data_IF_779688571776
#
_entry.id   IF_779688571776
#
_cell.length_a   1.000
_cell.length_b   1.000
_cell.length_c   1.000
_cell.angle_alpha   90.00
_cell.angle_beta   90.00
_cell.angle_gamma   90.00
#
_symmetry.space_group_name_H-M   'P 1'
#
loop_
_entity.id
_entity.type
_entity.pdbx_description
1 polymer ?
#
# COMPACT_ATOMS: atom_id res chain seq x y z
N UNK A 1 8.31 18.95 -8.08
CA UNK A 1 7.45 19.20 -9.55
C UNK A 1 6.03 18.96 -9.63
N UNK A 2 5.61 17.01 -9.53
CA UNK A 2 4.44 16.83 -9.25
C UNK A 2 3.61 17.34 -7.98
N UNK A 3 4.13 17.80 -6.97
CA UNK A 3 2.94 18.63 -5.46
C UNK A 3 2.70 19.36 -5.95
N UNK A 4 3.78 20.20 -6.68
CA UNK A 4 3.27 22.04 -6.82
C UNK A 4 2.66 22.26 -7.71
N UNK A 5 2.11 21.66 -8.77
CA UNK A 5 0.76 21.88 -9.84
C UNK A 5 -0.35 21.30 -9.25
N UNK A 6 -0.33 20.31 -8.55
CA UNK A 6 -1.22 19.66 -7.59
C UNK A 6 -1.55 20.76 -6.60
N UNK A 7 -0.46 21.36 -6.10
CA UNK A 7 -1.12 22.47 -4.75
C UNK A 7 -1.75 23.70 -5.37
N UNK A 8 -0.88 23.76 -6.52
CA UNK A 8 -0.98 25.33 -7.41
C UNK A 8 -3.12 25.09 -7.94
N UNK A 9 -3.19 23.99 -8.25
CA UNK A 9 -4.12 23.48 -9.14
C UNK A 9 -6.01 23.71 -7.35
N UNK A 10 -4.90 23.19 -6.80
CA UNK A 10 -5.82 22.98 -5.55
C UNK A 10 -6.46 24.28 -4.84
N UNK A 11 -5.20 25.29 -4.32
CA UNK A 11 -5.02 26.78 -4.02
C UNK A 11 -6.35 27.60 -5.41
N UNK A 12 -5.92 27.19 -6.37
CA UNK A 12 -6.69 28.16 -7.29
C UNK A 12 -8.24 27.98 -8.11
N UNK A 13 -8.04 26.90 -7.60
CA UNK A 13 -9.54 26.45 -8.22
C UNK A 13 -10.65 25.49 -6.80
N UNK A 14 -10.15 25.52 -6.16
CA UNK A 14 -10.88 24.83 -4.53
C UNK A 14 -10.87 25.95 -3.44
N UNK A 15 -10.72 27.03 -3.84
CA UNK A 15 -10.39 28.16 -2.54
C UNK A 15 -10.75 27.59 -1.12
N UNK A 16 -10.35 27.39 -0.15
CA UNK A 16 -10.47 27.00 1.38
C UNK A 16 -10.20 28.62 1.76
N UNK A 17 -11.08 29.45 2.37
CA UNK A 17 -10.75 30.76 2.90
C UNK A 17 -10.14 30.25 4.61
N UNK A 18 -8.91 30.47 4.46
CA UNK A 18 -8.23 31.74 5.33
C UNK A 18 -6.98 31.69 5.22
N UNK A 19 -6.09 32.70 5.24
CA UNK A 19 -4.98 33.01 5.38
C UNK A 19 -4.83 33.01 6.28
N UNK A 20 -3.57 32.40 7.28
CA UNK A 20 -2.81 32.28 8.59
C UNK A 20 -2.34 31.24 8.82
N UNK A 21 -1.30 31.30 8.72
CA UNK A 21 -0.23 30.38 9.25
C UNK A 21 -0.15 28.72 9.65
N UNK A 22 0.68 28.05 9.16
CA UNK A 22 1.68 26.98 9.44
C UNK A 22 1.13 25.62 9.10
N UNK A 23 1.73 25.03 8.53
CA UNK A 23 1.53 23.77 8.11
C UNK A 23 0.90 23.52 6.98
N UNK A 24 1.11 22.53 5.76
CA UNK A 24 0.58 22.14 4.22
C UNK A 24 0.41 20.88 4.44
N UNK A 25 0.22 20.34 5.23
CA UNK A 25 0.35 18.88 5.39
C UNK A 25 -0.79 18.20 5.30
N UNK A 26 -2.34 18.31 4.88
CA UNK A 26 -3.49 17.67 4.54
C UNK A 26 -4.54 18.46 4.09
N UNK A 27 -4.12 18.17 2.73
CA UNK A 27 -5.53 18.10 1.83
C UNK A 27 -5.42 16.96 0.50
N UNK A 28 -6.18 16.09 0.82
CA UNK A 28 -7.35 15.38 -0.61
C UNK A 28 -8.36 15.18 0.00
N UNK A 29 -9.73 15.18 -0.53
CA UNK A 29 -11.08 15.57 0.23
C UNK A 29 -12.24 15.22 -1.29
N UNK A 30 -12.43 13.43 -2.06
CA UNK A 30 -13.31 13.22 -2.31
C UNK A 30 -13.92 11.75 -2.27
N UNK A 31 -14.66 11.35 -1.89
CA UNK A 31 -15.41 10.14 -1.72
C UNK A 31 -16.87 10.06 -2.01
N UNK A 32 -17.51 8.79 -2.81
CA UNK A 32 -18.66 8.89 -3.19
C UNK A 32 -19.00 7.29 -2.42
N UNK A 33 -20.26 7.50 -2.22
CA UNK A 33 -21.05 6.28 -1.86
C UNK A 33 -22.32 5.98 -2.81
N UNK A 34 -21.90 5.24 -3.98
CA UNK A 34 -23.33 4.93 -4.58
C UNK A 34 -24.09 4.04 -4.18
N UNK A 35 -25.29 4.64 -3.81
CA UNK A 35 -26.40 3.51 -3.20
C UNK A 35 -27.30 3.48 -4.46
N UNK A 36 -27.96 2.55 -5.32
CA UNK A 36 -28.84 2.36 -5.93
C UNK A 36 -28.28 2.81 -7.38
N UNK A 37 -28.79 2.21 -8.72
CA UNK A 37 -28.52 2.21 -10.13
C UNK A 37 -29.40 3.54 -10.48
N UNK A 38 -30.16 4.57 -9.55
CA UNK A 38 -30.95 5.49 -10.22
C UNK A 38 -30.72 6.81 -9.78
N UNK A 39 -29.46 7.10 -8.54
CA UNK A 39 -29.14 8.45 -8.46
C UNK A 39 -28.74 9.19 -9.37
N UNK A 40 -29.38 10.51 -9.42
CA UNK A 40 -28.57 11.22 -10.77
C UNK A 40 -27.48 11.84 -10.25
N UNK A 41 -26.63 11.79 -9.21
CA UNK A 41 -26.20 12.77 -8.76
C UNK A 41 -25.08 12.48 -7.29
N UNK A 42 -24.69 11.28 -7.24
CA UNK A 42 -24.01 10.85 -5.90
C UNK A 42 -22.91 10.97 -5.03
N UNK A 43 -22.55 12.40 -4.96
CA UNK A 43 -20.90 12.98 -4.57
C UNK A 43 -21.50 13.68 -3.08
N UNK A 44 -20.53 12.87 -2.10
CA UNK A 44 -20.45 14.16 -0.51
C UNK A 44 -18.83 14.64 -0.30
N UNK A 45 -19.18 15.97 -0.10
CA UNK A 45 -17.97 16.31 0.26
C UNK A 45 -17.95 17.00 1.62
N UNK A 46 -16.78 16.68 2.58
CA UNK A 46 -16.72 15.81 3.85
C UNK A 46 -15.49 16.28 3.99
N UNK A 47 -14.84 17.73 4.86
CA UNK A 47 -13.58 18.24 5.24
C UNK A 47 -13.28 17.31 6.27
N UNK A 48 -11.78 17.20 5.92
CA UNK A 48 -10.88 16.24 6.89
C UNK A 48 -10.42 18.01 8.22
N UNK A 49 -10.54 17.17 9.29
CA UNK A 49 -9.97 18.47 10.20
C UNK A 49 -8.51 17.65 10.48
N UNK A 50 -7.86 18.81 10.53
CA UNK A 50 -6.41 19.29 10.60
C UNK A 50 -5.11 18.10 11.97
N UNK A 51 -6.27 17.45 12.50
CA UNK A 51 -5.88 16.19 13.24
C UNK A 51 -6.33 14.56 12.76
N UNK A 52 -7.06 14.64 11.93
CA UNK A 52 -7.24 13.34 11.47
C UNK A 52 -6.91 13.37 9.63
N UNK A 53 -6.58 12.01 9.27
CA UNK A 53 -6.44 11.94 8.15
C UNK A 53 -7.36 11.42 7.57
N UNK A 54 -7.21 12.44 5.56
CA UNK A 54 -8.73 12.09 5.07
C UNK A 54 -9.25 10.71 4.79
N UNK A 55 -8.40 9.80 4.65
CA UNK A 55 -8.71 8.18 4.10
C UNK A 55 -9.39 7.95 5.60
N UNK A 56 -8.94 8.27 6.53
CA UNK A 56 -9.60 7.38 8.01
C UNK A 56 -10.81 8.08 8.43
N UNK A 57 -11.20 9.28 8.25
CA UNK A 57 -12.10 9.95 8.29
C UNK A 57 -13.65 9.06 6.97
N UNK A 58 -13.38 8.86 6.00
CA UNK A 58 -13.56 8.32 5.03
C UNK A 58 -14.04 6.40 5.68
N UNK A 59 -13.52 5.88 5.61
CA UNK A 59 -13.49 4.68 6.24
C UNK A 59 -14.46 4.69 7.58
N UNK A 60 -14.69 5.92 8.34
CA UNK A 60 -15.20 6.03 9.38
C UNK A 60 -16.58 6.04 9.42
N UNK A 61 -16.62 6.61 8.11
CA UNK A 61 -18.38 7.07 7.13
C UNK A 61 -18.60 6.09 6.50
N UNK A 62 -17.61 5.13 5.61
CA UNK A 62 -18.24 3.74 5.23
C UNK A 62 -18.55 3.15 6.43
N UNK A 63 -17.75 2.94 7.70
CA UNK A 63 -18.27 1.97 8.42
C UNK A 63 -19.64 2.24 9.29
N UNK A 64 -20.44 3.64 9.06
CA UNK A 64 -21.61 4.27 9.42
C UNK A 64 -22.54 3.84 8.75
N UNK A 65 -21.84 4.01 7.07
CA UNK A 65 -23.34 3.73 5.95
C UNK A 65 -23.46 2.42 5.95
N UNK A 66 -22.27 1.14 6.06
CA UNK A 66 -22.30 -0.37 6.20
C UNK A 66 -23.32 -0.24 7.61
N UNK A 67 -23.08 0.45 8.81
CA UNK A 67 -24.09 -0.12 10.10
C UNK A 67 -25.92 0.26 9.92
N UNK A 68 -25.73 0.84 8.58
CA UNK A 68 -27.44 1.62 8.48
C UNK A 68 -27.62 0.49 7.38
N UNK A 69 -27.20 0.54 6.27
CA UNK A 69 -27.59 -0.58 4.98
C UNK A 69 -28.08 -2.18 5.91
N UNK A 70 -29.37 -2.16 4.56
CA UNK A 70 -29.87 -3.46 4.58
C UNK A 70 -29.38 -4.32 4.24
N UNK A 71 -29.34 -5.69 4.72
CA UNK A 71 -28.99 -7.08 3.90
C UNK A 71 -29.06 -7.18 2.69
N UNK A 72 -27.60 -7.40 1.80
CA UNK A 72 -27.38 -7.48 0.32
C UNK A 72 -27.82 -6.09 -0.34
N UNK A 73 -27.56 -4.94 0.52
CA UNK A 73 -26.92 -3.92 -0.20
C UNK A 73 -25.27 -3.92 -0.65
N UNK A 74 -25.41 -3.06 -1.92
CA UNK A 74 -24.23 -2.98 -2.52
C UNK A 74 -23.68 -1.36 -2.72
N UNK A 75 -22.71 -1.07 -2.08
CA UNK A 75 -21.86 0.01 -1.72
C UNK A 75 -20.93 0.42 -2.69
N UNK A 76 -20.65 1.21 -3.52
CA UNK A 76 -19.64 1.23 -4.48
C UNK A 76 -18.52 2.73 -3.86
N UNK A 77 -17.83 2.95 -3.52
CA UNK A 77 -16.56 3.86 -3.13
C UNK A 77 -16.01 4.01 -3.79
N UNK A 78 -15.26 5.48 -4.57
CA UNK A 78 -14.05 5.78 -4.64
C UNK A 78 -13.81 7.43 -4.12
N UNK A 79 -12.45 6.82 -3.41
CA UNK A 79 -12.16 7.97 -2.97
C UNK A 79 -10.34 7.97 -4.15
N UNK A 80 -10.64 9.48 -3.90
CA UNK A 80 -9.51 10.30 -4.84
C UNK A 80 -8.88 10.84 -3.46
N UNK A 81 -7.06 11.29 -3.63
CA UNK A 81 -6.17 11.67 -2.85
C UNK A 81 -5.08 12.03 -3.54
N UNK A 82 -4.32 12.74 -2.70
CA UNK A 82 -2.93 13.54 -3.19
C UNK A 82 -1.93 12.69 -3.03
N UNK A 83 -1.89 11.89 -1.79
CA UNK A 83 -1.26 10.74 -1.24
C UNK A 83 -1.24 9.51 -1.22
N UNK A 84 -1.23 8.42 -1.27
CA UNK A 84 -1.33 7.06 -0.45
C UNK A 84 -1.63 6.92 0.82
N UNK A 85 -2.88 6.37 0.85
CA UNK A 85 -2.90 5.75 2.55
C UNK A 85 -1.84 5.56 3.27
N UNK A 86 -1.34 6.01 4.75
CA UNK A 86 -0.30 5.45 5.59
C UNK A 86 -0.89 4.36 6.23
N UNK A 87 -0.20 3.67 6.58
CA UNK A 87 -0.36 2.32 7.36
C UNK A 87 -1.60 1.98 8.27
N UNK A 88 -1.99 3.52 9.53
CA UNK A 88 -2.72 3.70 10.13
C UNK A 88 -4.36 3.72 9.33
N UNK A 89 -4.17 4.78 8.05
CA UNK A 89 -5.07 4.83 7.45
C UNK A 89 -5.68 3.90 6.75
N UNK A 90 -5.05 3.03 6.13
CA UNK A 90 -5.14 1.48 5.89
C UNK A 90 -6.24 0.80 6.66
N UNK A 91 -5.69 0.52 8.12
CA UNK A 91 -5.94 -0.42 8.94
C UNK A 91 -7.66 0.67 9.26
N UNK A 92 -7.44 1.45 9.47
CA UNK A 92 -8.70 1.61 9.58
C UNK A 92 -9.71 1.56 8.70
N UNK A 93 -9.46 1.71 6.86
CA UNK A 93 -10.58 1.30 6.09
C UNK A 93 -10.24 -0.10 6.24
N UNK A 94 -9.36 -1.15 6.19
CA UNK A 94 -9.69 -2.98 6.25
C UNK A 94 -11.01 -3.07 7.89
N UNK A 95 -10.57 -1.75 8.69
CA UNK A 95 -12.17 -2.27 9.73
C UNK A 95 -13.39 -2.15 9.22
N UNK A 96 -13.31 -1.04 8.27
CA UNK A 96 -14.81 -1.22 6.79
C UNK A 96 -14.98 -2.26 6.49
N UNK A 97 -13.97 -2.35 5.43
CA UNK A 97 -14.48 -4.06 4.79
C UNK A 97 -14.80 -4.88 5.73
N UNK A 98 -14.35 -5.08 6.61
CA UNK A 98 -14.27 -6.29 7.68
C UNK A 98 -16.03 -6.07 8.60
N UNK A 99 -16.43 -5.13 8.81
CA UNK A 99 -17.55 -4.97 9.08
C UNK A 99 -18.47 -4.80 7.64
N UNK A 100 -18.58 -4.64 6.59
CA UNK A 100 -18.95 -5.11 5.55
C UNK A 100 -19.22 -6.14 5.33
N UNK A 101 -18.17 -6.57 5.34
CA UNK A 101 -18.13 -8.65 5.31
C UNK A 101 -19.37 -9.23 6.27
N UNK A 102 -19.02 -8.81 7.93
CA UNK A 102 -20.33 -9.29 8.59
C UNK A 102 -21.13 -9.05 8.62
N UNK A 103 -21.33 -7.52 7.77
CA UNK A 103 -23.01 -7.34 7.87
C UNK A 103 -23.68 -7.79 6.21
N UNK A 104 -22.95 -8.72 5.62
CA UNK A 104 -22.94 -9.03 4.25
C UNK A 104 -23.98 -8.07 3.61
N UNK A 105 -23.24 -6.88 3.42
CA UNK A 105 -22.98 -5.59 2.18
C UNK A 105 -21.91 -6.19 1.37
N UNK A 106 -22.25 -5.75 0.25
CA UNK A 106 -21.36 -6.15 -0.77
C UNK A 106 -20.82 -4.45 -0.87
N UNK A 107 -19.29 -4.40 -0.47
CA UNK A 107 -18.73 -3.38 -0.91
C UNK A 107 -17.74 -3.27 -1.33
N UNK A 108 -17.55 -2.66 -2.75
CA UNK A 108 -16.72 -2.15 -3.39
C UNK A 108 -15.72 -1.02 -3.14
N UNK A 109 -14.66 -1.00 -2.92
CA UNK A 109 -13.92 0.14 -2.68
C UNK A 109 -12.54 0.50 -3.89
N UNK A 110 -12.66 1.93 -4.38
CA UNK A 110 -11.54 1.72 -5.37
C UNK A 110 -10.97 3.25 -4.17
N UNK A 111 -9.11 3.49 -4.58
CA UNK A 111 -8.80 4.33 -3.77
C UNK A 111 -7.22 4.75 -5.03
N UNK A 112 -7.74 6.35 -5.44
CA UNK A 112 -6.96 6.68 -6.67
C UNK A 112 -5.64 7.63 -5.85
N UNK A 113 -4.62 7.66 -5.76
CA UNK A 113 -3.91 8.93 -5.47
C UNK A 113 -2.64 9.25 -6.93
N UNK A 114 -2.39 10.29 -6.25
CA UNK A 114 -1.56 10.83 -7.34
C UNK A 114 0.04 11.14 -6.89
N UNK A 115 0.52 10.54 -5.76
CA UNK A 115 2.06 10.05 -5.18
C UNK A 115 1.71 9.24 -4.15
N UNK A 116 2.90 8.36 -4.03
CA UNK A 116 3.16 7.41 -3.09
C UNK A 116 3.40 8.32 -1.64
N UNK A 117 2.72 8.10 -0.55
CA UNK A 117 3.45 8.70 1.07
C UNK A 117 4.44 7.78 1.58
N UNK A 118 5.43 8.61 2.02
CA UNK A 118 6.93 7.89 2.39
C UNK A 118 7.17 6.77 2.47
N UNK A 119 6.88 6.58 0.77
CA UNK A 119 7.57 5.26 0.46
C UNK A 119 8.82 5.54 -0.50
N UNK A 120 9.97 4.88 -0.01
CA UNK A 120 11.50 4.64 -0.73
C UNK A 120 10.53 4.34 -2.20
N UNK A 121 11.35 4.95 -3.45
CA UNK A 121 10.82 4.81 -4.97
C UNK A 121 11.92 3.83 -5.36
N UNK A 122 11.54 2.99 -5.89
CA UNK A 122 12.72 1.86 -6.45
C UNK A 122 13.36 2.77 -7.76
N UNK A 123 13.00 3.88 -8.59
CA UNK A 123 13.28 4.63 -9.36
C UNK A 123 14.28 5.36 -8.85
N UNK A 124 14.52 6.24 -7.58
CA UNK A 124 15.49 7.10 -7.20
C UNK A 124 16.36 6.36 -6.71
N UNK A 125 16.50 4.90 -5.87
CA UNK A 125 17.61 4.26 -6.27
C UNK A 125 18.29 4.18 -7.42
N UNK A 126 17.49 3.79 -8.35
CA UNK A 126 17.52 3.28 -10.23
C UNK A 126 18.58 4.56 -10.67
N UNK A 127 18.41 5.71 -10.11
CA UNK A 127 18.76 6.86 -10.39
C UNK A 127 19.87 7.51 -9.82
N UNK A 128 20.58 6.70 -9.07
CA UNK A 128 21.62 7.03 -7.79
C UNK A 128 21.39 8.44 -7.19
N UNK A 129 20.21 9.08 -7.45
CA UNK A 129 19.65 10.14 -6.95
C UNK A 129 19.32 10.23 -5.26
N UNK A 130 19.75 10.86 -4.22
CA UNK A 130 18.96 10.39 -3.16
C UNK A 130 17.94 10.85 -2.82
N UNK A 131 16.89 9.67 -2.37
CA UNK A 131 15.65 9.38 -2.30
C UNK A 131 14.95 11.20 -1.61
N UNK A 132 14.46 11.94 -2.18
CA UNK A 132 13.33 13.04 -1.49
C UNK A 132 13.22 12.39 0.03
N UNK A 133 13.54 13.03 0.97
CA UNK A 133 12.87 12.97 2.77
C UNK A 133 13.50 12.11 3.41
N UNK A 134 13.72 12.81 4.23
CA UNK A 134 14.27 11.24 5.97
C UNK A 134 13.18 10.39 6.09
N UNK A 135 13.09 9.04 4.75
CA UNK A 135 12.08 8.33 4.95
C UNK A 135 12.75 7.27 5.65
N UNK A 136 12.21 6.70 7.25
CA UNK A 136 12.75 5.58 7.51
C UNK A 136 12.46 4.44 6.94
N UNK A 137 13.57 3.60 6.98
CA UNK A 137 13.03 2.36 6.13
C UNK A 137 11.84 1.45 6.86
N UNK A 138 11.77 1.68 8.19
CA UNK A 138 10.64 0.97 9.10
C UNK A 138 9.27 1.97 7.90
N UNK A 139 9.00 3.31 7.94
CA UNK A 139 7.99 3.64 7.77
C UNK A 139 7.27 3.79 5.99
N UNK A 140 8.56 3.30 5.03
CA UNK A 140 8.40 3.10 3.88
C UNK A 140 7.60 1.68 3.60
N UNK A 141 8.15 0.67 4.38
CA UNK A 141 8.05 -0.76 4.94
C UNK A 141 6.37 -0.34 5.08
N UNK A 142 6.24 -0.28 6.22
CA UNK A 142 4.74 -0.48 6.66
C UNK A 142 3.76 0.48 5.77
N UNK A 143 4.02 1.87 5.29
CA UNK A 143 3.34 2.26 3.87
C UNK A 143 3.24 1.00 3.24
N UNK A 144 4.06 0.75 2.18
CA UNK A 144 4.53 -0.23 1.15
C UNK A 144 3.49 -1.77 1.51
N UNK A 145 3.39 -2.09 2.96
CA UNK A 145 2.59 -3.21 3.94
C UNK A 145 1.34 -2.66 3.63
N UNK A 146 1.23 -1.73 3.94
CA UNK A 146 -0.35 -1.12 4.04
C UNK A 146 -1.19 -1.07 2.71
N UNK A 147 -0.65 -0.79 1.25
CA UNK A 147 -1.25 -0.99 0.67
C UNK A 147 -1.35 -1.80 -0.08
N UNK A 148 -0.53 -3.00 -0.02
CA UNK A 148 -0.45 -4.73 -0.36
C UNK A 148 -1.61 -4.91 0.52
N UNK A 149 -1.88 -5.34 1.04
CA UNK A 149 -2.88 -5.39 2.74
C UNK A 149 -4.57 -4.65 1.98
N UNK A 150 -4.78 -3.46 1.65
CA UNK A 150 -5.77 -3.11 1.24
C UNK A 150 -6.03 -3.92 -0.28
N UNK A 151 -4.95 -4.26 -1.15
CA UNK A 151 -5.12 -4.94 -2.13
C UNK A 151 -5.79 -6.27 -2.54
N UNK A 152 -5.24 -6.64 -1.07
CA UNK A 152 -5.42 -8.33 -0.99
C UNK A 152 -6.75 -8.44 -0.13
N UNK A 153 -7.09 -7.39 0.43
CA UNK A 153 -8.87 -6.76 0.82
C UNK A 153 -9.76 -7.05 0.00
N UNK A 154 -9.41 -6.89 -1.23
CA UNK A 154 -10.12 -6.34 -2.71
C UNK A 154 -10.14 -4.73 -2.77
N UNK A 155 -9.27 -3.87 -2.12
CA UNK A 155 -9.63 -2.52 -2.22
C UNK A 155 -8.73 -2.45 -3.71
N UNK A 156 -9.32 -1.56 -5.02
CA UNK A 156 -8.67 -1.47 -6.07
C UNK A 156 -8.30 0.07 -5.81
N UNK A 157 -6.32 -0.47 -5.70
CA UNK A 157 -5.76 0.82 -4.96
C UNK A 157 -4.92 1.25 -6.37
N UNK A 158 -4.96 2.35 -6.71
CA UNK A 158 -4.42 2.65 -8.18
C UNK A 158 -3.63 3.97 -7.86
N UNK A 159 -3.11 4.21 -9.14
CA UNK A 159 -2.42 5.91 -9.43
C UNK A 159 -3.50 6.77 -10.06
N UNK A 160 -3.22 8.42 -10.21
CA UNK A 160 -4.03 8.72 -11.22
C UNK A 160 -3.42 8.16 -12.40
N UNK A 161 -4.43 8.33 -13.21
CA UNK A 161 -4.32 8.12 -15.35
C UNK A 161 -5.04 9.31 -15.67
N UNK A 162 -4.40 9.46 -17.44
CA UNK A 162 -5.32 10.41 -17.85
C UNK A 162 -6.61 10.80 -18.04
N UNK A 163 -7.27 9.33 -17.77
CA UNK A 163 -8.70 9.79 -17.19
C UNK A 163 -9.27 9.94 -16.22
N UNK A 164 -8.79 9.69 -15.21
CA UNK A 164 -8.90 9.82 -13.63
C UNK A 164 -8.33 11.68 -13.66
N UNK A 165 -7.53 12.18 -14.16
CA UNK A 165 -7.13 14.11 -14.35
C UNK A 165 -8.13 14.57 -15.38
N UNK A 166 -8.34 14.11 -16.25
CA UNK A 166 -9.76 14.65 -16.93
C UNK A 166 -10.86 14.67 -16.07
N UNK A 167 -11.50 13.41 -15.83
CA UNK A 167 -12.78 13.56 -14.95
C UNK A 167 -12.22 14.64 -13.79
N UNK A 168 -11.49 14.77 -13.04
CA UNK A 168 -10.92 15.72 -12.03
C UNK A 168 -11.01 16.72 -12.39
N UNK A 169 -10.48 17.15 -13.46
CA UNK A 169 -10.30 18.36 -14.22
C UNK A 169 -11.94 19.50 -14.45
N UNK A 170 -12.38 18.02 -15.26
CA UNK A 170 -13.93 18.44 -15.88
C UNK A 170 -15.01 18.62 -14.30
N UNK A 171 -14.65 17.62 -13.42
CA UNK A 171 -15.74 17.59 -12.26
C UNK A 171 -15.72 18.17 -10.77
N UNK A 172 -14.05 18.13 -10.91
CA UNK A 172 -13.43 19.47 -9.56
C UNK A 172 -13.14 20.59 -10.11
N UNK A 173 -12.30 20.66 -11.07
CA UNK A 173 -12.58 22.39 -11.55
C UNK A 173 -13.37 23.03 -11.71
N UNK A 174 -14.66 22.42 -12.34
CA UNK A 174 -15.89 23.03 -13.19
C UNK A 174 -16.93 23.51 -12.91
N UNK A 175 -17.65 22.09 -11.74
CA UNK A 175 -18.67 22.11 -10.86
C UNK A 175 -19.65 22.13 -12.28
N UNK A 176 -20.13 20.77 -12.83
CA UNK A 176 -20.70 20.67 -13.43
C UNK A 176 -21.43 21.10 -14.76
N UNK A 177 -20.84 20.72 -16.24
CA UNK A 177 -20.98 21.17 -16.98
C UNK A 177 -22.51 21.57 -17.53
N UNK A 178 -22.90 23.15 -17.41
CA UNK A 178 -24.03 23.57 -18.27
C UNK A 178 -23.17 24.55 -19.31
N UNK A 179 -23.21 24.12 -20.77
CA UNK A 179 -23.41 24.75 -21.79
C UNK A 179 -21.50 25.03 -22.89
N UNK A 180 -20.46 24.33 -22.05
CA UNK A 180 -19.77 24.96 -23.03
C UNK A 180 -19.12 23.52 -23.97
N UNK A 181 -18.92 23.04 -25.20
CA UNK A 181 -17.82 22.03 -25.60
C UNK A 181 -16.24 22.70 -25.82
N UNK A 182 -14.76 22.24 -25.74
CA UNK A 182 -14.14 22.51 -26.70
C UNK A 182 -13.13 23.45 -25.93
N UNK A 183 -13.01 23.68 -24.72
CA UNK A 183 -12.00 24.62 -24.03
C UNK A 183 -11.51 24.47 -22.97
N UNK A 184 -11.44 23.26 -21.84
CA UNK A 184 -11.45 23.22 -20.93
C UNK A 184 -10.31 22.84 -20.26
N UNK A 185 -9.46 21.71 -20.74
CA UNK A 185 -7.86 21.34 -20.67
C UNK A 185 -7.16 22.42 -20.75
N UNK A 186 -6.41 23.30 -19.72
CA UNK A 186 -5.62 23.94 -19.73
C UNK A 186 -4.35 23.89 -20.47
N UNK A 187 -3.49 24.87 -20.91
CA UNK A 187 -2.56 24.14 -21.73
C UNK A 187 -1.64 23.26 -21.87
N UNK A 188 -1.84 22.67 -20.34
CA UNK A 188 -0.76 21.35 -20.10
C UNK A 188 -1.22 19.90 -20.82
N UNK A 189 -2.41 20.13 -20.44
CA UNK A 189 -2.90 18.75 -21.41
C UNK A 189 -3.51 18.81 -22.40
N UNK A 190 -3.64 20.05 -23.50
CA UNK A 190 -3.72 20.68 -24.54
C UNK A 190 -2.19 20.71 -25.19
N UNK A 191 -1.78 20.01 -25.46
CA UNK A 191 -0.26 19.88 -26.65
C UNK A 191 0.99 19.71 -25.66
N UNK A 192 2.08 20.23 -26.06
CA UNK A 192 3.56 19.57 -25.99
C UNK A 192 3.64 18.99 -24.51
N UNK A 193 3.30 19.81 -23.21
CA UNK A 193 3.60 19.91 -22.26
C UNK A 193 2.73 18.35 -21.91
N UNK A 194 1.96 17.76 -22.53
CA UNK A 194 0.92 16.17 -21.93
C UNK A 194 1.90 15.35 -21.82
N UNK A 195 3.09 14.84 -22.82
CA UNK A 195 4.33 13.96 -23.15
C UNK A 195 4.44 13.87 -21.53
N UNK A 196 5.70 14.40 -20.55
CA UNK A 196 6.00 14.84 -19.81
C UNK A 196 5.52 14.18 -18.14
N UNK A 197 3.93 14.40 -18.08
CA UNK A 197 2.73 13.97 -17.59
C UNK A 197 2.57 12.60 -17.49
N UNK A 198 2.50 12.03 -19.03
CA UNK A 198 2.17 10.65 -19.29
C UNK A 198 3.35 9.71 -18.67
N UNK A 199 4.02 10.18 -18.70
CA UNK A 199 5.77 9.30 -18.77
C UNK A 199 5.65 9.07 -17.05
N UNK A 200 5.19 10.37 -16.39
CA UNK A 200 5.47 10.70 -14.84
C UNK A 200 4.85 9.54 -14.16
N UNK A 201 3.04 9.79 -14.87
CA UNK A 201 1.86 8.37 -14.09
C UNK A 201 2.41 7.33 -14.87
N UNK A 202 2.56 7.07 -15.84
CA UNK A 202 3.59 5.59 -16.34
C UNK A 202 4.05 5.34 -15.07
N UNK A 203 5.33 5.92 -14.73
CA UNK A 203 6.08 5.78 -13.95
C UNK A 203 5.73 5.14 -12.85
N UNK A 204 4.75 6.21 -12.22
CA UNK A 204 4.15 5.84 -10.55
C UNK A 204 3.16 4.77 -11.16
N UNK A 205 2.03 4.11 -11.89
CA UNK A 205 1.85 3.61 -12.33
C UNK A 205 2.76 1.79 -12.27
N UNK A 206 3.56 2.11 -12.98
CA UNK A 206 4.74 0.73 -12.72
C UNK A 206 5.75 0.49 -11.39
N UNK A 207 5.80 1.53 -10.39
CA UNK A 207 6.00 1.79 -9.29
C UNK A 207 4.90 1.33 -7.84
N UNK A 208 3.70 1.42 -8.29
CA UNK A 208 2.42 0.81 -7.45
C UNK A 208 2.44 -0.62 -7.71
N UNK A 209 2.71 -1.02 -9.01
CA UNK A 209 2.68 -2.62 -9.81
C UNK A 209 3.84 -3.20 -8.73
N UNK A 210 4.60 -2.51 -8.76
CA UNK A 210 5.86 -3.59 -8.17
C UNK A 210 6.00 -3.39 -6.42
N UNK A 211 5.55 -2.65 -6.06
CA UNK A 211 4.71 -2.07 -4.76
C UNK A 211 3.80 -3.37 -4.53
N UNK A 212 2.46 -3.61 -5.26
CA UNK A 212 1.49 -4.31 -4.98
C UNK A 212 2.04 -5.89 -5.40
N UNK A 213 3.07 -6.08 -6.26
CA UNK A 213 3.21 -7.19 -6.15
C UNK A 213 4.20 -7.96 -5.42
N UNK A 214 5.34 -6.69 -4.97
CA UNK A 214 6.38 -7.14 -4.00
C UNK A 214 7.38 -8.10 -4.11
N UNK A 215 8.58 -8.64 -2.79
CA UNK A 215 8.58 -10.12 -2.56
C UNK A 215 7.49 -10.67 -1.95
N UNK A 216 7.27 -11.75 -2.57
CA UNK A 216 6.09 -12.60 -1.87
C UNK A 216 6.97 -14.08 -1.69
N UNK A 217 6.96 -14.16 -0.20
CA UNK A 217 7.67 -15.81 0.43
C UNK A 217 6.36 -16.46 -0.29
N UNK A 218 6.47 -17.19 -1.20
CA UNK A 218 6.15 -19.02 -1.97
C UNK A 218 5.39 -19.60 -1.06
N UNK A 219 6.51 -20.25 -0.16
CA UNK A 219 6.65 -21.13 -0.08
C UNK A 219 7.36 -21.26 0.54
N UNK A 220 7.11 -22.43 2.05
CA UNK A 220 8.01 -22.85 3.07
C UNK A 220 7.98 -24.19 3.54
N UNK A 221 8.80 -24.89 2.44
CA UNK A 221 8.74 -26.42 2.95
C UNK A 221 9.42 -26.78 4.45
N UNK A 222 8.86 -27.34 5.28
CA UNK A 222 9.54 -28.01 6.54
C UNK A 222 10.77 -28.96 6.01
N UNK A 223 11.73 -28.76 6.01
CA UNK A 223 12.78 -29.61 5.39
C UNK A 223 12.55 -30.80 6.30
N UNK A 224 13.01 -31.68 5.69
CA UNK A 224 13.15 -33.28 6.35
C UNK A 224 14.10 -33.19 7.76
N UNK A 225 15.14 -32.28 7.53
CA UNK A 225 16.05 -31.67 8.57
C UNK A 225 15.34 -30.87 9.59
N UNK A 226 15.13 -31.05 11.24
CA UNK A 226 13.98 -30.36 12.00
C UNK A 226 14.88 -28.79 12.48
N UNK A 227 16.06 -28.80 12.20
CA UNK A 227 17.22 -27.67 12.37
C UNK A 227 16.94 -26.83 11.24
N UNK A 228 16.13 -26.98 10.17
CA UNK A 228 16.78 -26.14 8.82
C UNK A 228 15.11 -25.82 8.02
N UNK A 229 14.79 -24.96 7.82
CA UNK A 229 14.02 -24.17 6.58
C UNK A 229 14.22 -23.31 5.74
N UNK A 230 13.51 -24.09 4.29
CA UNK A 230 13.95 -23.55 3.05
C UNK A 230 12.98 -22.15 3.26
N UNK A 231 13.18 -20.99 2.87
CA UNK A 231 12.34 -20.39 2.58
C UNK A 231 12.84 -19.70 0.46
N UNK A 232 11.60 -19.90 0.10
CA UNK A 232 11.15 -19.26 -1.20
C UNK A 232 10.08 -17.81 -1.34
N UNK A 233 11.11 -17.26 -2.40
CA UNK A 233 10.07 -16.42 -2.80
C UNK A 233 10.17 -15.66 -4.04
N UNK A 234 8.92 -15.15 -4.66
CA UNK A 234 9.24 -14.46 -5.85
C UNK A 234 9.76 -13.17 -5.91
N UNK A 235 10.34 -12.97 -7.45
CA UNK A 235 11.12 -12.03 -7.27
C UNK A 235 10.08 -10.39 -7.42
N UNK A 236 10.13 -8.95 -7.14
CA UNK A 236 9.61 -8.12 -7.25
C UNK A 236 9.78 -7.72 -8.71
N UNK A 237 8.73 -7.88 -9.78
CA UNK A 237 8.25 -6.99 -10.63
C UNK A 237 8.99 -5.64 -10.61
N UNK A 238 10.54 -5.85 -11.52
CA UNK A 238 11.10 -4.17 -11.63
C UNK A 238 10.69 -3.70 -13.28
N UNK A 239 10.61 -2.45 -13.54
CA UNK A 239 10.64 -2.06 -14.76
C UNK A 239 11.80 -1.78 -15.68
N UNK A 240 12.90 -2.03 -15.37
CA UNK A 240 13.72 -1.95 -16.12
C UNK A 240 15.33 -1.98 -15.62
N UNK A 241 15.46 -3.07 -14.21
CA UNK A 241 16.53 -3.32 -13.63
C UNK A 241 15.90 -4.73 -12.80
N UNK A 242 16.86 -5.86 -13.04
CA UNK A 242 17.10 -6.83 -12.14
C UNK A 242 17.57 -6.67 -10.62
N UNK A 243 17.08 -7.42 -9.58
CA UNK A 243 17.53 -7.16 -8.45
C UNK A 243 18.98 -8.11 -8.40
N UNK A 244 19.71 -6.65 -7.44
CA UNK A 244 21.37 -7.22 -7.55
C UNK A 244 21.48 -8.30 -5.98
N UNK A 245 21.06 -8.42 -5.40
CA UNK A 245 21.34 -9.13 -4.25
C UNK A 245 19.37 -9.22 -3.31
N UNK A 246 19.86 -10.49 -2.92
CA UNK A 246 18.72 -10.36 -1.63
C UNK A 246 19.13 -10.45 0.00
N UNK A 247 19.17 -9.56 0.63
CA UNK A 247 19.36 -10.30 2.18
C UNK A 247 17.85 -10.56 3.07
N UNK A 248 18.25 -12.18 3.35
CA UNK A 248 17.27 -12.44 4.39
C UNK A 248 18.25 -12.15 5.41
N UNK A 249 17.16 -11.96 6.35
CA UNK A 249 16.66 -11.71 7.74
C UNK A 249 16.33 -12.25 8.70
N UNK A 250 16.84 -13.06 9.50
CA UNK A 250 15.67 -13.81 10.28
C UNK A 250 16.14 -13.47 11.80
N UNK A 251 15.34 -13.62 13.35
CA UNK A 251 15.49 -14.04 14.80
C UNK A 251 14.29 -14.27 14.96
N UNK A 252 14.98 -14.92 16.13
CA UNK A 252 14.14 -15.60 17.17
C UNK A 252 13.18 -14.55 17.52
N UNK A 253 11.85 -14.86 18.32
CA UNK A 253 10.35 -13.86 18.65
C UNK A 253 9.66 -14.98 19.66
N UNK A 254 9.27 -14.31 20.45
CA UNK A 254 8.27 -14.49 21.36
C UNK A 254 6.77 -13.99 20.76
N UNK A 255 5.80 -14.77 20.88
CA UNK A 255 4.32 -13.99 20.05
C UNK A 255 3.44 -14.10 21.13
N UNK A 256 2.80 -12.80 21.03
CA UNK A 256 1.76 -12.47 22.42
C UNK A 256 0.11 -13.37 22.36
N UNK A 257 0.01 -14.46 21.25
CA UNK A 257 -1.16 -15.14 20.78
C UNK A 257 -0.25 -16.22 20.01
N UNK A 258 -0.61 -17.19 20.95
CA UNK A 258 0.22 -18.49 20.34
C UNK A 258 -0.91 -19.47 19.67
N UNK A 259 -2.03 -19.00 19.82
CA UNK A 259 -3.44 -20.26 19.89
C UNK A 259 -3.77 -19.93 18.24
N UNK A 260 -3.67 -18.70 17.82
CA UNK A 260 -4.11 -18.20 16.35
C UNK A 260 -3.39 -18.51 15.26
N UNK A 261 -3.97 -19.50 13.94
CA UNK A 261 -3.90 -19.95 13.36
C UNK A 261 -2.76 -18.42 12.64
N UNK A 262 -1.88 -18.77 11.63
CA UNK A 262 -0.79 -18.08 11.02
C UNK A 262 -0.83 -16.92 10.70
N UNK A 263 -1.77 -16.63 10.46
CA UNK A 263 -2.23 -14.98 10.20
C UNK A 263 -2.42 -14.26 11.12
N UNK A 264 -2.15 -14.65 12.32
CA UNK A 264 -2.49 -13.20 13.74
C UNK A 264 -1.33 -13.34 14.66
N UNK A 265 -0.40 -13.87 14.24
CA UNK A 265 0.73 -13.96 15.01
C UNK A 265 1.29 -12.06 15.55
N UNK A 266 1.46 -12.26 16.73
CA UNK A 266 1.53 -10.89 17.31
C UNK A 266 3.57 -10.76 17.37
N UNK A 267 4.44 -10.42 17.36
CA UNK A 267 5.58 -10.47 18.15
C UNK A 267 5.55 -9.85 19.77
N UNK A 268 5.66 -10.45 20.72
CA UNK A 268 5.84 -9.63 21.65
C UNK A 268 7.10 -9.25 22.05
N UNK A 269 8.39 -9.77 21.38
CA UNK A 269 9.46 -9.68 22.28
C UNK A 269 10.12 -10.52 21.39
N UNK A 270 11.57 -9.56 20.51
CA UNK A 270 12.80 -10.57 20.38
C UNK A 270 13.89 -11.34 21.04
N UNK A 271 13.74 -12.38 21.19
CA UNK A 271 14.75 -12.94 21.77
C UNK A 271 16.31 -12.87 21.65
N UNK A 272 16.77 -12.81 20.60
CA UNK A 272 17.64 -12.63 20.26
C UNK A 272 17.66 -10.78 19.86
N UNK A 273 18.92 -10.28 20.52
CA UNK A 273 19.53 -8.90 20.58
C UNK A 273 20.15 -8.76 19.00
N UNK A 274 20.75 -9.75 18.19
CA UNK A 274 21.45 -9.63 16.84
C UNK A 274 20.64 -10.61 16.27
N UNK A 275 19.88 -10.06 14.62
CA UNK A 275 19.03 -10.82 13.59
C UNK A 275 20.42 -11.43 13.10
N UNK A 276 20.02 -12.70 12.61
CA UNK A 276 20.53 -13.25 11.63
C UNK A 276 20.54 -12.20 9.91
N UNK A 277 21.99 -12.45 9.08
CA UNK A 277 21.97 -11.92 8.02
C UNK A 277 22.41 -12.81 6.87
N UNK A 278 22.02 -13.18 6.05
CA UNK A 278 22.57 -13.79 4.82
C UNK A 278 22.18 -12.77 3.34
N UNK A 279 23.18 -13.01 2.66
CA UNK A 279 23.47 -11.94 1.26
C UNK A 279 23.14 -13.36 0.37
N UNK A 280 21.96 -13.19 -0.28
CA UNK A 280 21.63 -14.00 -1.58
C UNK A 280 21.80 -13.32 -2.64
N UNK A 281 22.77 -14.44 -4.29
CA UNK A 281 22.47 -13.39 -5.07
C UNK A 281 21.34 -13.22 -5.65
N UNK A 282 20.72 -12.33 -6.73
CA UNK A 282 19.91 -11.50 -7.24
C UNK A 282 19.09 -12.47 -7.96
N UNK A 283 19.68 -13.70 -8.72
CA UNK A 283 18.87 -14.66 -9.28
C UNK A 283 18.99 -15.98 -8.57
N UNK A 284 18.87 -15.78 -7.01
CA UNK A 284 18.00 -16.88 -6.72
C UNK A 284 17.29 -16.52 -6.07
N UNK A 285 15.95 -17.39 -5.63
CA UNK A 285 14.89 -17.14 -5.09
C UNK A 285 14.28 -17.70 -4.47
N UNK A 286 15.28 -18.61 -3.45
CA UNK A 286 15.24 -19.62 -2.40
C UNK A 286 16.28 -19.58 -1.67
N UNK A 287 16.50 -20.07 -0.53
CA UNK A 287 17.63 -20.19 0.70
C UNK A 287 17.21 -21.19 1.68
N UNK A 288 18.00 -21.79 2.33
CA UNK A 288 17.90 -22.94 3.17
C UNK A 288 18.56 -22.05 4.60
N UNK A 289 17.83 -21.90 5.66
CA UNK A 289 18.38 -21.47 6.44
C UNK A 289 18.72 -22.32 7.50
N UNK A 290 19.20 -22.15 8.56
CA UNK A 290 20.62 -23.19 9.10
C UNK A 290 20.44 -23.16 10.55
N UNK A 291 20.88 -23.75 11.86
CA UNK A 291 21.34 -23.94 12.74
C UNK A 291 19.41 -22.98 13.67
N UNK A 292 18.26 -23.45 13.38
CA UNK A 292 17.17 -22.85 14.05
C UNK A 292 17.07 -24.26 15.41
N UNK A 293 16.76 -23.28 16.24
CA UNK A 293 15.77 -23.50 17.30
C UNK A 293 15.05 -24.75 17.40
N UNK A 294 14.42 -25.77 17.65
CA UNK A 294 13.02 -26.62 17.46
C UNK A 294 11.98 -25.37 18.40
N UNK A 295 10.86 -25.82 18.00
CA UNK A 295 9.52 -25.55 18.35
C UNK A 295 9.89 -23.91 18.73
N UNK A 296 9.93 -23.14 17.63
CA UNK A 296 10.34 -22.19 17.96
C UNK A 296 10.25 -20.62 16.86
N UNK A 297 9.55 -19.60 16.97
CA UNK A 297 9.38 -18.59 16.55
C UNK A 297 10.42 -17.70 15.70
N UNK A 298 10.45 -17.68 14.46
CA UNK A 298 11.13 -16.60 13.92
C UNK A 298 10.53 -15.59 12.63
N UNK A 299 10.94 -14.55 12.91
CA UNK A 299 10.65 -13.16 12.24
C UNK A 299 11.96 -13.56 10.97
N UNK A 300 11.05 -13.41 9.77
CA UNK A 300 11.94 -13.81 8.90
C UNK A 300 11.43 -12.33 7.16
N UNK A 301 12.37 -11.33 7.09
CA UNK A 301 12.24 -10.91 6.39
C UNK A 301 13.45 -10.90 4.97
N UNK A 302 12.48 -11.00 4.10
CA UNK A 302 13.44 -11.31 2.43
C UNK A 302 13.74 -9.44 2.14
N UNK A 303 14.94 -8.93 1.79
CA UNK A 303 14.68 -7.77 1.13
C UNK A 303 15.35 -7.81 -0.22
N UNK A 304 14.85 -7.59 -0.87
CA UNK A 304 15.72 -7.31 -2.82
C UNK A 304 16.05 -5.76 -2.18
N UNK A 305 17.61 -6.14 -2.82
CA UNK A 305 18.37 -5.00 -3.00
C UNK A 305 18.79 -4.69 -4.86
N UNK A 306 18.73 -3.34 -4.75
CA UNK A 306 19.13 -2.48 -6.30
C UNK A 306 20.30 -1.73 -5.48
N UNK A 307 21.17 -1.90 -6.44
CA UNK A 307 22.39 -0.93 -5.92
C UNK A 307 22.77 -0.46 -4.67
N UNK A 308 22.59 -1.65 -3.98
CA UNK A 308 23.06 -1.34 -2.57
C UNK A 308 21.78 -0.49 -1.73
N UNK A 309 20.82 -0.68 -2.01
CA UNK A 309 20.02 0.19 -1.78
C UNK A 309 18.72 -1.20 -1.65
N UNK A 310 17.85 -0.90 -0.36
CA UNK A 310 16.78 -1.98 -0.25
C UNK A 310 15.47 -1.39 -1.43
N UNK A 311 14.96 -2.11 -2.66
CA UNK A 311 14.18 -1.62 -3.32
C UNK A 311 12.44 -1.81 -2.78
N UNK A 312 12.08 -3.31 -2.19
CA UNK A 312 11.00 -3.99 -1.53
C UNK A 312 11.66 -4.89 -0.47
N UNK A 313 10.79 -5.09 0.91
CA UNK A 313 10.59 -6.43 1.47
C UNK A 313 9.31 -7.51 1.74
N UNK A 314 9.44 -8.57 1.97
CA UNK A 314 8.54 -9.33 2.39
C UNK A 314 9.17 -9.84 3.75
N UNK A 315 7.79 -10.32 4.70
CA UNK A 315 8.10 -10.58 5.93
C UNK A 315 6.96 -11.74 6.43
N UNK A 316 7.59 -12.66 7.31
CA UNK A 316 6.59 -13.80 7.15
C UNK A 316 7.37 -14.68 8.68
N UNK A 317 6.36 -14.77 9.66
CA UNK A 317 6.50 -15.36 10.78
C UNK A 317 6.70 -16.85 10.42
N UNK A 318 7.25 -17.62 10.97
CA UNK A 318 6.98 -19.40 10.61
C UNK A 318 7.50 -19.57 12.37
N UNK A 319 6.79 -20.87 12.29
CA UNK A 319 7.84 -21.78 13.40
C UNK A 319 7.78 -23.25 12.85
N UNK A 320 9.34 -23.63 13.74
CA UNK A 320 10.35 -24.52 13.44
C UNK A 320 9.26 -25.81 13.90
N UNK A 321 9.56 -27.13 13.20
CA UNK A 321 8.37 -28.24 14.05
C UNK A 321 9.26 -28.96 15.48
N UNK A 322 8.04 -29.51 15.88
CA UNK A 322 8.27 -30.28 17.03
C UNK A 322 8.73 -31.87 16.95
N UNK A 323 8.42 -32.28 15.58
CA UNK A 323 8.36 -33.36 15.33
C UNK A 323 9.69 -34.28 15.29
N UNK A 324 10.22 -34.19 16.92
CA UNK A 324 10.78 -35.38 17.17
C UNK A 324 10.93 -36.97 16.11
N UNK A 325 12.06 -37.16 15.30
CA UNK A 325 12.14 -38.60 14.56
C UNK A 325 11.59 -39.93 15.22
N UNK A 326 10.01 -39.90 15.14
CA UNK A 326 9.83 -41.22 15.61
C UNK A 326 10.42 -42.18 15.17
N UNK A 327 11.42 -42.55 16.10
CA UNK A 327 12.54 -43.58 15.61
C UNK A 327 11.10 -44.69 15.67
N UNK A 328 11.26 -45.62 14.15
CA UNK A 328 10.64 -46.90 13.97
C UNK A 328 11.23 -48.06 15.14
N UNK A 329 10.74 -48.34 16.43
CA UNK A 329 11.07 -49.30 16.90
C UNK A 329 11.11 -50.40 15.88
N UNK A 330 12.44 -51.19 15.63
CA UNK A 330 12.00 -52.35 14.98
C UNK A 330 12.53 -53.14 15.92
#
# INVERSE_FOLDING_TARGET
>A
MARDDFDLFWTTHLHTADSSSQSSDAMVLYWHSVKEETANYPWTRREATLRQHALAAVARDIMTQVRVATRKATLAVTVLQNVSPCSECAAELIKALNLAKEKKVKLEVSVAFVALHKIRRPSCVQRGHPCAGDVFLNESNDNALALRSLSEEGVKVMTFNPTLWQFFHTFVGMGLPSAFPNSFLSGKYSGAACQPRMVEDSLMANELRAILTGVQITSSSISPDPDTYTVEWRPPTLSKKKVSEYRVIYKKVTLKNKDSEDRLWRIHQTVSSTPFKLSVPGEMTSRRLEELERDSFYDLTVEALLGGGVVCSARKIFKTDDKGIKRSRT
#
